data_IF_733257733230
#
_entry.id   IF_733257733230
#
_cell.length_a   1.000
_cell.length_b   1.000
_cell.length_c   1.000
_cell.angle_alpha   90.00
_cell.angle_beta   90.00
_cell.angle_gamma   90.00
#
_symmetry.space_group_name_H-M   'P 1'
#
loop_
_entity.id
_entity.type
_entity.pdbx_description
1 polymer ?
#
# COMPACT_ATOMS: atom_id res chain seq x y z
N UNK A 1 -7.16 -12.23 12.35
CA UNK A 1 -7.24 -12.35 10.84
C UNK A 1 -8.17 -12.44 10.03
N UNK A 2 -9.49 -11.81 9.92
CA UNK A 2 -11.10 -11.84 9.53
C UNK A 2 -10.67 -12.21 7.94
N UNK A 3 -11.28 -13.46 8.15
CA UNK A 3 -11.15 -13.77 6.01
C UNK A 3 -12.43 -13.02 5.54
N UNK A 4 -11.82 -12.19 4.58
CA UNK A 4 -12.94 -11.68 3.85
C UNK A 4 -13.82 -12.48 2.58
N UNK A 5 -13.65 -13.70 2.43
CA UNK A 5 -13.62 -14.79 1.78
C UNK A 5 -15.44 -15.19 2.32
N UNK A 6 -15.91 -14.96 3.24
CA UNK A 6 -17.59 -15.22 3.09
C UNK A 6 -18.30 -14.39 3.45
N UNK A 7 -17.80 -13.15 3.44
CA UNK A 7 -19.26 -11.76 3.18
C UNK A 7 -19.29 -11.72 1.48
N UNK A 8 -20.87 -11.70 1.28
CA UNK A 8 -20.76 -10.68 -0.55
C UNK A 8 -20.36 -9.94 -0.37
N UNK A 9 -19.12 -9.24 -0.82
CA UNK A 9 -18.59 -8.21 -1.74
C UNK A 9 -20.14 -7.35 -1.71
N UNK A 10 -20.48 -6.29 -1.59
CA UNK A 10 -21.67 -5.17 -2.16
C UNK A 10 -20.52 -4.78 -3.46
N UNK A 11 -21.58 -4.38 -4.54
CA UNK A 11 -20.81 -4.12 -6.09
C UNK A 11 -20.13 -3.20 -5.64
N UNK A 12 -18.15 -2.86 -5.67
CA UNK A 12 -17.59 -1.61 -5.44
C UNK A 12 -16.22 -2.22 -5.99
N UNK A 13 -15.13 -1.39 -5.64
CA UNK A 13 -13.88 -1.40 -5.97
C UNK A 13 -13.32 -1.35 -4.39
N UNK A 14 -12.59 -2.19 -3.88
CA UNK A 14 -11.50 -2.59 -2.85
C UNK A 14 -10.40 -2.13 -3.21
N UNK A 15 -9.93 -1.66 -2.25
CA UNK A 15 -7.85 -1.38 -2.37
C UNK A 15 -7.60 -2.18 -0.69
N UNK A 16 -6.97 -3.16 -0.70
CA UNK A 16 -6.59 -3.38 0.94
C UNK A 16 -4.92 -3.08 1.04
N UNK A 17 -4.53 -2.95 1.78
CA UNK A 17 -3.39 -2.91 1.93
C UNK A 17 -3.17 -2.90 3.87
N UNK A 18 -1.93 -4.23 3.48
CA UNK A 18 -1.70 -4.76 4.97
C UNK A 18 -2.88 -5.39 5.85
N UNK A 19 -4.07 -5.23 4.93
CA UNK A 19 -5.27 -6.64 5.77
C UNK A 19 -6.67 -5.08 5.94
N UNK A 20 -6.08 -4.13 5.62
CA UNK A 20 -6.75 -2.60 5.94
C UNK A 20 -7.65 -2.18 4.77
N UNK A 21 -8.56 -1.85 4.41
CA UNK A 21 -8.94 -1.52 3.50
C UNK A 21 -8.79 -0.13 3.21
N UNK A 22 -8.00 0.49 2.72
CA UNK A 22 -7.69 1.51 2.28
C UNK A 22 -8.61 2.63 1.30
N UNK A 23 -9.19 1.85 0.17
CA UNK A 23 -10.64 2.30 -0.31
C UNK A 23 -11.50 1.51 -0.99
N UNK A 24 -13.06 2.03 -0.24
CA UNK A 24 -14.23 1.44 -0.70
C UNK A 24 -14.74 2.60 -1.62
N UNK A 25 -15.13 2.26 -2.83
CA UNK A 25 -15.85 2.97 -3.23
C UNK A 25 -16.80 2.17 -4.01
N UNK A 26 -18.41 2.53 -3.84
CA UNK A 26 -19.28 1.94 -4.37
C UNK A 26 -19.39 2.97 -5.78
N UNK A 27 -19.41 2.53 -6.69
CA UNK A 27 -18.92 3.26 -8.25
C UNK A 27 -21.03 3.90 -8.22
N UNK A 28 -20.77 4.91 -8.97
CA UNK A 28 -21.83 5.34 -10.13
C UNK A 28 -22.34 4.23 -10.96
N UNK A 29 -23.90 4.29 -11.20
CA UNK A 29 -24.68 3.49 -12.23
C UNK A 29 -23.72 2.75 -13.24
N UNK A 30 -22.93 3.77 -13.77
CA UNK A 30 -21.48 3.65 -14.87
C UNK A 30 -20.63 2.92 -14.29
N UNK A 31 -20.21 2.71 -13.29
CA UNK A 31 -19.00 2.09 -12.99
C UNK A 31 -19.25 0.72 -12.60
N UNK A 32 -20.46 0.83 -12.63
CA UNK A 32 -20.69 -0.89 -12.36
C UNK A 32 -21.28 -1.75 -13.29
N UNK A 33 -20.66 -1.35 -14.43
CA UNK A 33 -21.14 -2.15 -15.71
C UNK A 33 -19.25 -2.38 -16.22
N UNK A 34 -18.14 -1.75 -15.29
CA UNK A 34 -17.06 -2.20 -15.66
C UNK A 34 -16.78 -3.37 -14.59
N UNK A 35 -16.47 -4.48 -15.11
CA UNK A 35 -16.30 -5.95 -14.36
C UNK A 35 -14.53 -6.30 -14.11
N UNK A 36 -13.70 -5.24 -14.99
CA UNK A 36 -12.29 -5.81 -14.94
C UNK A 36 -11.58 -4.55 -14.70
N UNK A 37 -11.12 -4.11 -12.99
CA UNK A 37 -9.88 -3.15 -13.37
C UNK A 37 -8.71 -3.46 -12.92
N UNK A 38 -8.57 -4.53 -13.76
CA UNK A 38 -6.60 -5.40 -13.82
C UNK A 38 -5.82 -4.10 -14.82
N UNK A 39 -6.20 -3.28 -15.82
CA UNK A 39 -5.83 -2.62 -16.22
C UNK A 39 -5.70 -0.82 -15.28
N UNK A 40 -6.38 -0.41 -14.89
CA UNK A 40 -6.23 0.49 -13.85
C UNK A 40 -5.56 0.38 -12.79
N UNK A 41 -5.39 -1.43 -11.84
CA UNK A 41 -5.07 -1.44 -10.92
C UNK A 41 -3.08 -1.70 -11.00
N UNK A 42 -3.14 -1.55 -12.94
CA UNK A 42 -1.42 -2.17 -12.88
C UNK A 42 -0.91 -0.53 -12.86
N UNK A 43 -1.86 0.88 -12.87
CA UNK A 43 -0.89 2.18 -12.72
C UNK A 43 -0.90 2.44 -11.02
N UNK A 44 -1.77 1.97 -10.79
CA UNK A 44 -2.37 2.06 -9.05
C UNK A 44 -0.85 1.32 -8.44
N UNK A 45 -0.40 0.18 -8.96
CA UNK A 45 0.77 -0.55 -8.68
C UNK A 45 2.13 0.21 -8.74
N UNK A 46 2.16 0.87 -9.71
CA UNK A 46 3.28 1.69 -9.60
C UNK A 46 3.03 3.03 -8.78
N UNK A 47 2.14 4.03 -8.40
CA UNK A 47 2.15 5.01 -7.99
C UNK A 47 2.40 4.26 -6.78
N UNK A 48 1.62 3.10 -6.11
CA UNK A 48 2.01 1.99 -4.48
C UNK A 48 4.05 2.53 -4.48
N UNK A 49 4.51 1.44 -5.30
CA UNK A 49 6.15 1.55 -5.29
C UNK A 49 6.83 2.73 -5.28
N UNK A 50 6.20 4.17 -6.16
CA UNK A 50 6.96 4.84 -5.86
C UNK A 50 6.33 5.93 -4.33
N UNK A 51 4.87 5.38 -3.84
CA UNK A 51 4.93 5.79 -2.57
C UNK A 51 5.63 5.96 -1.64
N UNK A 52 5.78 4.06 -1.36
CA UNK A 52 6.91 3.59 -0.54
C UNK A 52 8.31 4.17 -0.87
N UNK A 53 8.77 4.16 -1.93
CA UNK A 53 9.90 4.49 -2.06
C UNK A 53 10.46 6.12 -1.11
N UNK A 54 9.23 7.25 -1.59
CA UNK A 54 9.20 8.46 -1.03
C UNK A 54 8.96 8.07 0.67
N UNK A 55 8.31 7.21 1.29
CA UNK A 55 8.20 7.06 2.54
C UNK A 55 9.30 6.04 3.14
N UNK A 56 10.39 5.44 2.93
CA UNK A 56 11.28 5.33 2.89
C UNK A 56 12.91 6.11 3.05
N UNK A 57 12.46 6.89 2.11
CA UNK A 57 13.57 7.87 1.48
C UNK A 57 13.51 9.23 2.86
N UNK A 58 12.18 8.95 2.94
CA UNK A 58 12.09 10.21 4.49
C UNK A 58 11.38 10.33 5.45
N UNK A 59 12.20 8.57 6.37
CA UNK A 59 12.18 8.00 7.00
C UNK A 59 10.84 7.73 8.07
N UNK A 60 9.35 7.92 7.18
CA UNK A 60 8.00 7.77 7.47
C UNK A 60 7.57 9.44 7.29
N UNK A 61 8.51 10.70 6.65
CA UNK A 61 7.97 11.65 6.64
C UNK A 61 7.00 12.09 5.47
N UNK A 62 7.07 11.23 4.38
CA UNK A 62 5.84 11.55 3.81
C UNK A 62 4.53 11.25 3.74
N UNK A 63 4.15 10.13 4.81
CA UNK A 63 2.78 10.02 4.81
C UNK A 63 2.49 10.33 6.66
N UNK A 64 3.21 9.26 7.47
CA UNK A 64 3.40 9.08 8.79
C UNK A 64 3.63 10.02 9.54
N UNK A 65 4.31 11.43 9.24
CA UNK A 65 4.97 12.46 9.89
C UNK A 65 6.24 11.94 10.63
N UNK A 66 7.03 11.29 9.88
CA UNK A 66 8.15 10.68 10.67
C UNK A 66 7.87 9.12 11.32
N UNK A 67 9.10 8.35 11.62
CA UNK A 67 9.24 7.20 12.17
C UNK A 67 9.58 7.25 13.52
N UNK A 68 8.85 6.75 14.26
CA UNK A 68 9.49 7.06 15.48
C UNK A 68 11.31 6.97 16.04
N UNK A 69 12.56 7.98 16.20
CA UNK A 69 13.66 6.92 16.05
C UNK A 69 13.82 5.91 17.04
N UNK A 70 14.89 5.54 16.92
CA UNK A 70 15.51 4.45 17.56
C UNK A 70 16.05 4.70 19.09
N UNK A 71 15.85 3.16 20.22
CA UNK A 71 16.30 3.90 20.85
C UNK A 71 17.77 4.33 21.50
N UNK A 72 18.35 4.72 22.00
CA UNK A 72 20.12 4.49 22.28
C UNK A 72 20.78 3.74 21.93
N UNK A 73 20.27 2.33 22.35
CA UNK A 73 21.11 1.32 22.60
C UNK A 73 20.97 0.67 21.76
N UNK A 74 19.83 0.96 20.88
CA UNK A 74 19.49 -0.21 19.24
C UNK A 74 20.23 0.97 18.62
N UNK A 75 20.19 2.26 18.71
CA UNK A 75 20.67 2.79 17.59
C UNK A 75 22.54 2.65 17.69
N UNK A 76 22.89 2.58 18.99
CA UNK A 76 24.15 2.75 19.39
C UNK A 76 24.98 0.93 18.76
N UNK A 77 23.93 0.02 18.81
CA UNK A 77 24.42 -1.12 18.55
C UNK A 77 24.30 -0.76 16.99
N UNK A 78 22.85 -0.68 16.49
CA UNK A 78 22.70 -0.89 14.53
C UNK A 78 24.12 0.29 13.68
N UNK A 79 24.27 1.34 14.63
CA UNK A 79 25.25 2.33 14.06
C UNK A 79 27.24 1.80 13.60
N UNK A 80 26.89 0.40 14.97
CA UNK A 80 28.56 -0.19 14.66
C UNK A 80 28.16 -2.04 13.55
N UNK A 81 27.14 -1.97 13.79
CA UNK A 81 27.01 -3.74 13.07
C UNK A 81 26.39 -2.67 12.01
N UNK A 82 25.90 -1.79 11.37
CA UNK A 82 24.95 -1.50 10.05
C UNK A 82 25.36 -0.15 9.79
N UNK A 83 26.10 0.23 10.14
CA UNK A 83 26.76 1.41 9.62
C UNK A 83 25.64 2.61 8.19
N UNK A 84 25.45 3.61 8.79
CA UNK A 84 24.58 4.60 7.59
C UNK A 84 23.61 3.80 7.19
N UNK A 85 22.89 2.69 7.94
CA UNK A 85 21.47 2.41 7.86
C UNK A 85 20.04 3.04 7.85
N UNK A 86 19.32 3.82 7.43
CA UNK A 86 18.13 4.47 7.51
C UNK A 86 17.38 3.74 8.20
N UNK A 87 16.23 4.04 9.36
CA UNK A 87 14.96 3.36 10.54
C UNK A 87 14.44 2.88 9.51
N UNK A 88 14.02 1.62 9.61
CA UNK A 88 13.39 0.28 9.49
C UNK A 88 14.35 -0.34 8.16
N UNK A 89 15.43 0.12 8.14
CA UNK A 89 15.98 -0.45 7.19
C UNK A 89 17.62 -1.37 8.04
N UNK A 90 17.60 -2.60 8.19
CA UNK A 90 19.02 -3.53 8.77
C UNK A 90 19.40 -4.27 7.64
N UNK A 91 18.61 -4.72 6.71
CA UNK A 91 18.86 -5.62 5.36
C UNK A 91 18.50 -4.81 4.18
N UNK A 92 17.64 -4.43 4.68
CA UNK A 92 16.75 -3.69 3.42
C UNK A 92 15.28 -4.30 3.17
N UNK A 93 15.49 -5.65 3.14
CA UNK A 93 14.20 -6.76 2.75
C UNK A 93 13.12 -5.82 2.96
N UNK A 94 12.53 -5.55 3.77
CA UNK A 94 10.80 -4.84 4.30
C UNK A 94 10.79 -3.72 2.81
N UNK A 95 11.78 -2.87 3.10
CA UNK A 95 11.72 -1.86 1.86
C UNK A 95 12.01 -2.38 0.52
N UNK A 96 12.57 -3.33 0.15
CA UNK A 96 12.54 -4.61 -0.97
C UNK A 96 11.40 -4.73 -1.52
N UNK A 97 10.58 -5.67 -0.44
CA UNK A 97 9.13 -6.06 -1.21
C UNK A 97 8.32 -5.35 -0.71
N UNK A 98 8.09 -4.11 -0.65
CA UNK A 98 7.52 -2.95 -0.57
C UNK A 98 7.75 -1.85 -1.43
N UNK A 99 8.62 -1.50 -1.78
CA UNK A 99 8.98 -0.75 -3.57
C UNK A 99 9.35 -1.58 -4.76
N UNK A 100 9.47 -2.84 -4.32
CA UNK A 100 9.50 -3.60 -5.75
C UNK A 100 9.24 -5.08 -5.80
N UNK A 101 9.17 -5.87 -6.99
CA UNK A 101 8.20 -6.89 -6.74
C UNK A 101 9.59 -7.95 -6.41
N UNK A 102 9.20 -9.08 -5.21
CA UNK A 102 9.94 -9.54 -4.54
C UNK A 102 9.21 -10.69 -4.38
N UNK A 103 10.00 -12.33 -4.09
CA UNK A 103 9.00 -13.38 -3.14
C UNK A 103 8.46 -12.86 -1.96
N UNK A 104 8.53 -11.56 -1.41
CA UNK A 104 8.02 -11.30 -0.37
C UNK A 104 7.14 -10.01 -0.47
N UNK A 105 6.87 -9.86 -1.54
CA UNK A 105 6.06 -8.93 -1.86
C UNK A 105 4.31 -9.27 -1.98
N UNK A 106 3.35 -8.98 -0.96
CA UNK A 106 1.59 -9.10 -1.76
C UNK A 106 1.91 -8.44 -3.09
N UNK A 107 1.35 -8.95 -3.86
CA UNK A 107 0.75 -7.97 -5.27
C UNK A 107 -0.49 -9.25 -6.00
N UNK A 108 -1.96 -8.82 -4.97
CA UNK A 108 -2.44 -9.76 -5.68
C UNK A 108 -3.63 -9.07 -6.86
N UNK A 109 -3.88 -9.30 -7.92
CA UNK A 109 -4.80 -8.59 -8.36
C UNK A 109 -5.80 -9.36 -9.33
N UNK A 110 -7.37 -9.13 -9.22
CA UNK A 110 -8.17 -9.63 -9.31
C UNK A 110 -9.22 -8.88 -9.65
N UNK A 111 -10.32 -9.15 -10.92
CA UNK A 111 -11.17 -7.79 -11.64
C UNK A 111 -11.54 -6.91 -10.82
N UNK A 112 -11.95 -7.35 -9.09
CA UNK A 112 -12.31 -5.84 -8.67
C UNK A 112 -11.76 -5.70 -7.10
N UNK A 113 -10.43 -6.45 -7.10
CA UNK A 113 -9.88 -6.07 -5.79
C UNK A 113 -8.18 -5.85 -6.16
N UNK A 114 -7.90 -5.12 -5.68
CA UNK A 114 -6.41 -4.93 -5.55
C UNK A 114 -5.90 -4.98 -4.20
N UNK A 115 -4.98 -6.37 -3.81
CA UNK A 115 -4.31 -5.93 -2.48
C UNK A 115 -2.55 -6.36 -2.83
N UNK A 116 -1.81 -5.26 -1.79
CA UNK A 116 -0.67 -4.92 -1.56
C UNK A 116 -0.10 -4.82 -0.52
N UNK A 117 1.26 -5.10 -0.14
CA UNK A 117 1.73 -5.04 1.31
C UNK A 117 3.02 -6.25 0.73
N UNK A 118 3.37 -6.97 1.80
CA UNK A 118 4.33 -7.85 1.48
C UNK A 118 3.63 -8.72 2.75
N UNK A 119 4.62 -10.35 2.84
CA UNK A 119 4.52 -11.33 3.64
C UNK A 119 5.50 -11.16 4.74
N UNK A 120 6.32 -10.91 4.81
CA UNK A 120 7.19 -10.32 6.19
C UNK A 120 6.10 -10.23 7.32
N UNK A 121 6.26 -11.26 8.50
CA UNK A 121 5.38 -11.06 9.96
C UNK A 121 5.83 -10.03 10.04
N UNK A 122 6.98 -9.40 10.33
CA UNK A 122 7.68 -8.26 10.78
C UNK A 122 7.12 -6.87 10.67
N UNK A 123 6.96 -6.91 9.19
CA UNK A 123 6.08 -5.85 8.69
C UNK A 123 4.54 -5.08 9.47
N UNK A 124 4.00 -6.24 9.71
CA UNK A 124 2.97 -5.75 10.54
C UNK A 124 3.06 -5.19 12.00
N UNK A 125 4.14 -5.68 12.49
CA UNK A 125 5.09 -4.97 13.73
C UNK A 125 4.97 -3.63 13.47
N UNK A 126 5.96 -3.47 12.75
CA UNK A 126 6.09 -2.01 11.78
C UNK A 126 4.50 -0.92 11.81
N UNK A 127 4.02 -1.38 10.83
CA UNK A 127 2.10 -1.27 10.56
C UNK A 127 1.55 -0.42 12.21
N UNK A 128 1.92 -1.54 12.59
CA UNK A 128 0.62 -1.79 13.83
C UNK A 128 1.50 -0.79 15.25
N UNK A 129 2.69 -0.89 15.29
CA UNK A 129 3.34 -1.17 16.51
C UNK A 129 2.92 -2.32 17.44
N UNK A 130 3.98 -2.51 18.81
CA UNK A 130 3.76 -3.26 19.51
C UNK A 130 3.56 -3.18 21.02
N UNK A 131 2.94 -4.06 22.14
CA UNK A 131 3.87 -3.53 23.72
C UNK A 131 5.17 -2.59 23.50
N UNK A 132 6.17 -3.28 22.88
CA UNK A 132 7.54 -2.84 23.16
C UNK A 132 7.92 -2.32 22.23
N UNK A 133 7.34 -1.60 21.29
CA UNK A 133 7.78 -1.15 19.73
C UNK A 133 6.83 -0.14 18.92
N UNK A 134 7.07 1.26 19.53
CA UNK A 134 6.39 1.93 18.51
C UNK A 134 6.15 1.51 17.04
N UNK A 135 5.06 1.76 16.67
CA UNK A 135 4.55 1.85 15.00
C UNK A 135 5.63 2.85 14.25
N UNK A 136 6.14 2.41 12.91
CA UNK A 136 6.44 3.06 12.11
C UNK A 136 6.20 2.59 10.74
N UNK A 137 4.83 3.03 10.65
CA UNK A 137 4.36 2.48 9.67
C UNK A 137 4.79 2.48 7.83
N UNK A 138 5.54 1.82 7.65
CA UNK A 138 5.80 1.67 5.95
C UNK A 138 4.98 2.21 5.12
N UNK A 139 3.63 1.40 5.42
CA UNK A 139 2.65 1.93 4.42
C UNK A 139 1.58 2.91 4.81
N UNK A 140 1.37 4.03 4.17
CA UNK A 140 0.36 5.06 4.86
C UNK A 140 0.24 6.29 3.45
N UNK A 141 -0.83 6.44 3.23
CA UNK A 141 -1.35 6.91 1.81
C UNK A 141 -1.97 8.56 2.56
N UNK A 142 -0.97 9.24 1.86
CA UNK A 142 -1.71 10.88 2.08
C UNK A 142 -2.62 10.86 1.36
N UNK A 143 -3.26 11.88 1.22
CA UNK A 143 -4.68 12.55 1.15
C UNK A 143 -4.23 13.06 -0.59
N UNK A 144 -2.90 13.17 -1.06
CA UNK A 144 -2.19 13.38 -2.15
C UNK A 144 -2.31 11.98 -3.19
N UNK A 145 -2.09 11.06 -2.33
CA UNK A 145 -1.69 9.39 -2.95
C UNK A 145 -3.36 8.93 -2.95
N UNK A 146 -4.23 9.28 -2.48
CA UNK A 146 -5.67 8.76 -2.23
C UNK A 146 -6.26 9.47 -3.39
N UNK A 147 -5.79 10.61 -3.59
CA UNK A 147 -6.38 11.40 -5.10
C UNK A 147 -6.13 11.26 -6.53
N UNK A 148 -4.34 10.91 -6.63
CA UNK A 148 -4.09 10.47 -7.64
C UNK A 148 -4.74 8.70 -7.76
N UNK A 149 -4.59 8.09 -7.04
CA UNK A 149 -5.46 6.43 -7.00
C UNK A 149 -6.79 6.55 -7.82
N UNK A 150 -7.54 7.74 -7.17
CA UNK A 150 -9.24 7.80 -7.37
C UNK A 150 -8.84 8.80 -8.70
N UNK A 151 -8.17 8.76 -9.17
CA UNK A 151 -7.86 10.07 -10.39
C UNK A 151 -7.42 8.92 -11.53
N UNK A 152 -6.61 7.91 -11.11
CA UNK A 152 -6.75 6.44 -11.91
C UNK A 152 -7.62 5.26 -12.34
N UNK A 153 -8.30 5.80 -11.34
CA UNK A 153 -9.79 5.01 -11.56
C UNK A 153 -11.05 5.54 -12.06
N UNK A 154 -11.19 6.64 -12.12
CA UNK A 154 -12.22 7.98 -12.87
C UNK A 154 -11.53 8.02 -14.53
N UNK A 155 -10.16 8.16 -14.38
CA UNK A 155 -9.79 7.87 -16.14
C UNK A 155 -10.01 6.82 -17.05
N UNK A 156 -9.63 5.10 -15.84
CA UNK A 156 -10.10 4.59 -16.86
C UNK A 156 -11.61 4.06 -16.42
N UNK A 157 -12.58 4.70 -15.68
CA UNK A 157 -14.46 4.40 -15.84
C UNK A 157 -14.55 5.34 -17.29
N UNK A 158 -14.07 6.72 -17.34
CA UNK A 158 -13.93 7.29 -18.41
C UNK A 158 -14.05 6.60 -19.84
N UNK A 159 -12.46 6.23 -20.12
CA UNK A 159 -11.81 5.36 -21.18
C UNK A 159 -13.49 4.13 -21.29
N UNK A 160 -13.35 3.23 -20.64
CA UNK A 160 -13.91 2.27 -20.88
C UNK A 160 -15.98 2.42 -21.07
N UNK A 161 -16.54 3.74 -20.69
CA UNK A 161 -17.27 3.84 -20.87
C UNK A 161 -17.85 4.31 -22.11
N UNK A 162 -16.59 5.46 -23.02
CA UNK A 162 -16.91 5.66 -24.33
C UNK A 162 -16.52 4.70 -25.07
N UNK A 163 -15.59 3.52 -24.66
CA UNK A 163 -15.44 2.23 -25.65
C UNK A 163 -16.71 1.74 -25.66
N UNK A 164 -17.72 1.73 -24.59
CA UNK A 164 -19.08 0.81 -24.93
C UNK A 164 -20.21 2.07 -25.55
N UNK A 165 -20.02 2.94 -26.06
CA UNK A 165 -20.88 3.94 -26.49
C UNK A 165 -21.93 4.18 -25.31
N UNK A 166 -21.63 4.73 -24.40
CA UNK A 166 -22.50 4.98 -22.60
C UNK A 166 -22.26 6.40 -22.54
N UNK A 167 -21.25 7.08 -23.13
CA UNK A 167 -20.38 8.62 -22.62
C UNK A 167 -20.20 9.11 -23.92
#
# INVERSE_FOLDING_TARGET
MRNLRSRKLPTGIYFEVEGDVQLARSLSRFGNSVKDYRPAFRDIIKLFYEMEKKQFESEGGYGSGGWAPLSADYAEWKAKNFPGKPILQLTGKLMSALTNKTGETIQEIEPLLLKLGTNLKYGLFHQTGTKKMPARKPIEMTEHDKREWVKVIQKYLVTETRKAGLA
#
